data_IF_383861689239
#
_entry.id   IF_383861689239
#
_cell.length_a   1.000
_cell.length_b   1.000
_cell.length_c   1.000
_cell.angle_alpha   90.00
_cell.angle_beta   90.00
_cell.angle_gamma   90.00
#
_symmetry.space_group_name_H-M   'P 1'
#
loop_
_entity.id
_entity.type
_entity.pdbx_description
1 polymer ?
#
# COMPACT_ATOMS: atom_id res chain seq x y z
N UNK A 1 -1.86 -12.06 9.96
CA UNK A 1 -1.06 -11.40 10.53
C UNK A 1 -1.13 -11.81 11.53
N UNK A 2 1.06 -11.98 12.09
CA UNK A 2 1.44 -12.43 13.07
C UNK A 2 1.50 -11.61 13.68
N UNK A 3 1.84 -11.90 15.48
CA UNK A 3 2.53 -10.55 16.33
C UNK A 3 2.84 -11.62 16.94
N UNK A 4 4.09 -11.47 17.69
CA UNK A 4 4.91 -11.78 19.04
C UNK A 4 4.58 -10.85 20.41
N UNK A 5 4.28 -9.89 19.82
CA UNK A 5 3.58 -8.97 21.17
C UNK A 5 1.24 -9.34 21.24
N UNK A 6 1.07 -8.99 22.47
CA UNK A 6 -0.20 -9.34 22.76
C UNK A 6 -1.17 -8.31 21.71
N UNK A 7 -2.45 -8.81 21.29
CA UNK A 7 -3.19 -8.21 20.40
C UNK A 7 -4.20 -8.15 21.58
N UNK A 8 -4.52 -6.46 22.03
CA UNK A 8 -5.80 -6.22 22.82
C UNK A 8 -6.85 -6.67 21.89
N UNK A 9 -6.97 -5.71 21.34
CA UNK A 9 -8.56 -5.60 20.55
C UNK A 9 -8.33 -6.13 18.25
N UNK A 10 -8.86 -6.62 17.88
CA UNK A 10 -9.13 -7.08 16.83
C UNK A 10 -10.44 -6.75 15.90
N UNK A 11 -10.69 -7.08 14.67
CA UNK A 11 -11.87 -6.31 13.58
C UNK A 11 -11.41 -6.91 12.46
N UNK A 12 -12.48 -7.16 11.71
CA UNK A 12 -11.90 -7.67 9.91
C UNK A 12 -13.15 -6.44 9.35
N UNK A 13 -12.58 -6.32 7.63
CA UNK A 13 -13.06 -5.27 6.96
C UNK A 13 -13.06 -6.86 6.03
N UNK A 14 -14.46 -6.92 5.53
CA UNK A 14 -14.57 -7.70 3.58
C UNK A 14 -15.14 -6.81 3.02
N UNK A 15 -14.56 -6.70 2.32
CA UNK A 15 -14.88 -5.82 0.62
C UNK A 15 -15.85 -6.30 0.24
N UNK A 16 -17.14 -5.75 -0.53
CA UNK A 16 -18.28 -5.82 -0.89
C UNK A 16 -18.10 -6.64 -1.86
N UNK A 17 -17.48 -6.35 -2.88
CA UNK A 17 -17.68 -6.83 -4.50
C UNK A 17 -15.35 -6.46 -4.54
N UNK A 18 -15.29 -7.61 -5.46
CA UNK A 18 -14.20 -7.76 -6.55
C UNK A 18 -14.36 -8.03 -7.68
N UNK A 19 -13.44 -7.76 -9.24
CA UNK A 19 -13.44 -8.21 -10.28
C UNK A 19 -12.15 -9.62 -10.32
N UNK A 20 -12.90 -10.16 -11.64
CA UNK A 20 -11.89 -11.05 -12.31
C UNK A 20 -11.58 -12.13 -11.18
N UNK A 21 -10.93 -12.71 -10.45
CA UNK A 21 -10.45 -13.67 -9.32
C UNK A 21 -11.08 -13.68 -8.34
N UNK A 22 -10.48 -12.37 -8.01
CA UNK A 22 -11.01 -11.37 -6.89
C UNK A 22 -12.01 -11.49 -6.52
N UNK A 23 -12.99 -11.48 -7.22
CA UNK A 23 -14.65 -11.69 -6.94
C UNK A 23 -14.90 -13.12 -6.17
N UNK A 24 -14.11 -13.91 -6.19
CA UNK A 24 -14.37 -15.35 -5.62
C UNK A 24 -13.77 -15.06 -4.42
N UNK A 25 -12.76 -14.33 -3.73
CA UNK A 25 -11.82 -14.54 -2.85
C UNK A 25 -12.89 -13.06 -1.61
N UNK A 26 -12.87 -13.84 -0.33
CA UNK A 26 -13.14 -12.57 0.80
C UNK A 26 -12.20 -11.82 1.12
N UNK A 27 -11.40 -10.92 -0.27
CA UNK A 27 -10.64 -9.83 0.13
C UNK A 27 -11.12 -9.04 1.04
N UNK A 28 -10.28 -8.64 1.95
CA UNK A 28 -10.83 -7.22 3.25
C UNK A 28 -9.06 -6.73 3.52
N UNK A 29 -9.63 -6.14 5.14
CA UNK A 29 -8.60 -5.58 6.07
C UNK A 29 -8.53 -6.10 7.16
N UNK A 30 -7.36 -6.24 7.85
CA UNK A 30 -7.69 -6.76 9.01
C UNK A 30 -6.81 -5.77 9.96
N UNK A 31 -7.75 -5.40 11.14
CA UNK A 31 -7.02 -4.70 12.80
C UNK A 31 -6.70 -5.54 13.36
N UNK A 32 -5.44 -4.85 14.57
CA UNK A 32 -4.93 -5.27 15.59
C UNK A 32 -4.28 -3.90 15.91
N UNK A 33 -4.98 -4.04 17.63
CA UNK A 33 -4.47 -2.98 18.47
C UNK A 33 -3.59 -4.06 19.33
N UNK A 34 -2.27 -3.80 19.22
CA UNK A 34 -1.02 -4.14 19.78
C UNK A 34 -0.67 -3.71 20.71
N UNK A 35 -0.43 -4.33 21.96
CA UNK A 35 0.67 -3.64 23.09
C UNK A 35 1.77 -3.92 22.66
N UNK A 36 2.84 -3.27 23.06
CA UNK A 36 4.02 -3.29 23.04
C UNK A 36 4.95 -3.15 24.54
N UNK A 37 5.83 -3.65 24.54
CA UNK A 37 6.98 -2.81 25.82
C UNK A 37 6.63 -1.83 26.33
N UNK A 38 6.69 -1.56 27.50
CA UNK A 38 6.47 -0.14 27.90
C UNK A 38 4.66 0.30 28.02
N UNK A 39 3.75 -0.63 27.87
CA UNK A 39 2.79 -0.34 27.65
C UNK A 39 2.32 0.51 26.49
N UNK A 40 3.18 0.65 25.50
CA UNK A 40 3.13 1.40 24.25
C UNK A 40 2.09 0.55 23.12
N UNK A 41 1.26 1.52 23.21
CA UNK A 41 0.15 0.52 21.63
C UNK A 41 0.17 0.95 20.19
N UNK A 42 0.05 0.46 19.65
CA UNK A 42 -0.14 0.39 18.17
C UNK A 42 -1.18 0.13 17.25
N UNK A 43 -2.26 0.87 16.63
CA UNK A 43 -2.90 0.51 15.64
C UNK A 43 -2.35 -0.25 14.23
N UNK A 44 -2.56 -1.43 14.11
CA UNK A 44 -2.36 -2.34 12.89
C UNK A 44 -2.98 -2.39 12.03
N UNK A 45 -3.29 -1.91 10.56
CA UNK A 45 -4.01 -2.80 9.83
C UNK A 45 -3.34 -2.93 8.46
N UNK A 46 -3.56 -4.29 8.29
CA UNK A 46 -3.47 -5.05 6.69
C UNK A 46 -4.24 -5.16 6.32
N UNK A 47 -4.09 -5.21 4.37
CA UNK A 47 -4.58 -5.31 3.66
C UNK A 47 -3.95 -6.05 2.33
N UNK A 48 -5.40 -6.22 1.49
CA UNK A 48 -4.93 -6.98 0.09
C UNK A 48 -5.59 -6.85 -0.48
N UNK A 49 -5.99 -5.57 -1.66
CA UNK A 49 -7.03 -4.73 -2.54
C UNK A 49 -7.28 -5.41 -3.65
N UNK A 50 -8.27 -4.94 -4.38
CA UNK A 50 -8.60 -5.58 -5.76
C UNK A 50 -7.07 -5.43 -6.30
N UNK A 51 -6.55 -6.68 -7.70
CA UNK A 51 -5.34 -6.97 -8.05
C UNK A 51 -5.63 -5.98 -9.50
N UNK A 52 -4.92 -5.71 -10.01
CA UNK A 52 -4.77 -6.04 -11.96
C UNK A 52 -4.31 -6.65 -12.47
N UNK A 53 -5.32 -7.19 -13.56
CA UNK A 53 -4.20 -8.12 -14.22
C UNK A 53 -4.14 -7.28 -16.03
N UNK A 54 -3.34 -6.02 -16.07
CA UNK A 54 -2.44 -5.01 -17.11
C UNK A 54 -1.92 -3.92 -16.04
N UNK A 55 -0.43 -3.97 -16.49
CA UNK A 55 0.59 -3.20 -15.81
C UNK A 55 0.18 -1.81 -15.04
N UNK A 56 -0.13 -1.11 -15.99
CA UNK A 56 -0.84 0.44 -16.17
C UNK A 56 -2.06 0.97 -16.42
N UNK A 57 -3.14 0.55 -16.08
CA UNK A 57 -4.75 0.49 -16.18
C UNK A 57 -4.77 2.11 -16.16
N UNK A 58 -5.87 2.52 -16.67
CA UNK A 58 -6.15 3.56 -16.46
C UNK A 58 -6.76 3.97 -15.46
N UNK A 59 -7.37 5.42 -14.61
CA UNK A 59 -8.47 5.22 -14.01
C UNK A 59 -9.81 5.06 -13.82
N UNK A 60 -10.39 4.83 -14.99
CA UNK A 60 -11.77 4.37 -15.39
C UNK A 60 -11.47 2.87 -15.63
N UNK A 61 -10.88 1.87 -15.24
CA UNK A 61 -10.29 0.67 -15.67
C UNK A 61 -11.12 -0.16 -14.08
N UNK A 62 -11.92 -0.96 -14.43
CA UNK A 62 -13.03 -1.50 -13.54
C UNK A 62 -12.26 -2.20 -11.92
N UNK A 63 -10.99 -2.40 -12.10
CA UNK A 63 -10.01 -2.88 -11.42
C UNK A 63 -9.71 -2.11 -10.46
N UNK A 64 -9.42 -0.65 -11.00
CA UNK A 64 -9.07 0.30 -10.52
C UNK A 64 -10.10 1.02 -9.83
N UNK A 65 -11.06 1.04 -10.26
CA UNK A 65 -12.49 1.94 -9.98
C UNK A 65 -13.07 1.04 -8.38
N UNK A 66 -13.31 -0.25 -8.59
CA UNK A 66 -13.20 -1.06 -7.05
C UNK A 66 -12.30 -1.08 -6.07
N UNK A 67 -10.87 -0.39 -6.49
CA UNK A 67 -9.69 -0.69 -5.98
C UNK A 67 -9.91 0.77 -4.70
N UNK A 68 -10.46 1.85 -5.44
CA UNK A 68 -10.47 2.91 -4.85
C UNK A 68 -11.93 2.85 -4.28
N UNK A 69 -12.77 2.32 -4.57
CA UNK A 69 -14.22 1.62 -3.40
C UNK A 69 -13.18 1.14 -2.24
N UNK A 70 -12.47 0.15 -2.24
CA UNK A 70 -12.10 -0.36 -0.89
C UNK A 70 -11.32 0.47 -0.30
N UNK A 71 -10.66 1.14 -1.00
CA UNK A 71 -9.75 2.33 -0.25
C UNK A 71 -10.83 3.13 0.44
N UNK A 72 -11.97 3.41 -0.21
CA UNK A 72 -12.51 4.13 0.81
C UNK A 72 -12.94 3.71 1.86
N UNK A 73 -13.54 2.37 1.59
CA UNK A 73 -14.07 1.60 3.02
C UNK A 73 -13.42 0.90 3.78
N UNK A 74 -11.89 0.85 3.57
CA UNK A 74 -10.66 0.85 4.53
C UNK A 74 -10.25 2.03 5.04
N UNK A 75 -10.46 3.07 4.45
CA UNK A 75 -10.24 4.57 5.55
C UNK A 75 -11.54 4.84 6.98
N UNK A 76 -12.82 4.25 6.46
CA UNK A 76 -13.93 4.38 7.08
C UNK A 76 -13.70 3.65 8.24
N UNK A 77 -12.94 2.11 7.75
CA UNK A 77 -12.51 1.12 8.69
C UNK A 77 -11.39 1.30 9.73
N UNK A 78 -10.73 1.88 9.39
CA UNK A 78 -9.51 2.95 10.40
C UNK A 78 -10.25 3.84 10.91
N UNK A 79 -10.66 4.90 10.68
CA UNK A 79 -11.36 5.21 11.44
C UNK A 79 -12.70 4.71 12.34
N UNK A 80 -12.95 4.11 12.08
CA UNK A 80 -14.26 3.04 13.29
C UNK A 80 -13.33 2.79 14.40
N UNK A 81 -12.02 2.19 14.00
CA UNK A 81 -11.54 1.07 15.13
C UNK A 81 -10.26 2.14 15.79
N UNK A 82 -10.34 3.55 15.26
CA UNK A 82 -9.24 4.24 15.97
C UNK A 82 -10.15 5.40 16.42
N UNK A 83 -11.12 5.26 16.25
CA UNK A 83 -12.34 6.07 17.04
C UNK A 83 -12.01 6.73 18.63
N UNK A 84 -10.69 5.94 19.27
CA UNK A 84 -10.74 6.46 20.80
C UNK A 84 -9.10 6.38 21.07
N UNK A 85 -7.98 6.21 19.40
CA UNK A 85 -6.90 6.02 20.05
C UNK A 85 -6.22 7.40 20.33
N UNK A 86 -5.59 7.02 21.21
CA UNK A 86 -5.02 8.71 21.79
C UNK A 86 -3.93 9.29 20.85
N UNK A 87 -3.65 10.26 20.85
CA UNK A 87 -2.91 11.42 20.25
C UNK A 87 -1.08 10.65 20.03
N UNK A 88 -0.52 9.22 20.46
CA UNK A 88 0.78 9.12 20.75
C UNK A 88 0.14 7.30 20.03
N UNK A 89 -0.29 7.33 19.95
CA UNK A 89 -0.63 5.62 19.34
C UNK A 89 -0.82 5.86 17.95
N UNK A 90 0.30 4.97 17.17
CA UNK A 90 0.70 5.25 16.20
C UNK A 90 -0.55 4.20 15.12
N UNK A 91 -1.31 4.95 14.08
CA UNK A 91 -1.57 4.03 13.07
C UNK A 91 -1.36 4.11 12.09
N UNK A 92 -0.82 2.63 11.59
CA UNK A 92 0.15 2.28 10.67
C UNK A 92 -0.74 0.95 9.76
N UNK A 93 -0.47 1.43 8.47
CA UNK A 93 -1.60 0.86 7.65
C UNK A 93 -0.50 0.00 6.19
N UNK A 94 -0.58 -1.11 6.71
CA UNK A 94 0.28 -2.10 5.30
C UNK A 94 -0.05 -3.25 4.63
N UNK A 95 0.30 -3.81 3.55
CA UNK A 95 0.16 -4.75 3.02
C UNK A 95 0.40 -4.50 0.99
N UNK A 96 -0.09 -5.07 0.56
CA UNK A 96 -0.05 -5.02 -1.17
C UNK A 96 -1.55 -4.21 -1.14
N UNK A 97 -1.28 -2.74 -1.84
CA UNK A 97 -2.71 -1.77 -2.11
C UNK A 97 -3.17 -2.43 -3.36
N UNK A 98 -2.25 -3.00 -4.39
CA UNK A 98 -2.32 -3.14 -5.78
C UNK A 98 -2.38 -1.36 -6.86
N UNK A 99 -1.92 -1.07 -6.10
CA UNK A 99 -1.56 0.68 -6.25
C UNK A 99 -0.30 0.64 -7.10
N UNK A 100 -0.19 0.39 -8.56
CA UNK A 100 1.62 0.84 -8.51
C UNK A 100 1.73 2.36 -8.51
N UNK A 101 2.80 2.29 -7.47
CA UNK A 101 3.26 4.20 -7.50
C UNK A 101 4.21 4.28 -8.68
N UNK A 102 5.12 3.71 -9.03
CA UNK A 102 5.62 3.55 -9.74
C UNK A 102 5.45 4.34 -11.42
N UNK A 103 5.88 5.15 -12.42
CA UNK A 103 5.21 5.55 -13.63
C UNK A 103 6.40 4.61 -14.23
N UNK A 104 5.74 4.34 -15.71
CA UNK A 104 6.62 3.56 -16.54
C UNK A 104 7.60 3.69 -17.04
N UNK A 105 9.05 2.70 -17.34
CA UNK A 105 10.34 2.82 -17.40
C UNK A 105 10.56 4.07 -18.51
N UNK A 106 9.21 4.27 -19.12
CA UNK A 106 9.10 4.88 -20.56
C UNK A 106 9.35 6.49 -20.38
N UNK A 107 8.22 6.45 -19.05
CA UNK A 107 7.97 8.06 -18.70
C UNK A 107 9.11 8.78 -18.98
N UNK A 108 8.63 10.00 -18.79
CA UNK A 108 9.75 11.22 -18.98
C UNK A 108 9.82 11.69 -17.36
N UNK A 109 9.09 11.38 -16.57
CA UNK A 109 9.22 11.81 -14.82
C UNK A 109 9.06 10.25 -14.03
N UNK A 110 10.21 8.98 -14.31
CA UNK A 110 10.18 7.57 -13.68
C UNK A 110 10.19 7.66 -12.11
N UNK A 111 10.53 9.10 -11.41
CA UNK A 111 10.61 8.89 -9.87
C UNK A 111 9.66 9.74 -10.05
N UNK A 112 8.83 10.05 -10.67
CA UNK A 112 6.90 10.85 -10.21
C UNK A 112 5.91 9.96 -9.29
N UNK A 113 5.30 10.26 -8.92
CA UNK A 113 3.73 9.96 -8.77
C UNK A 113 2.69 9.36 -9.74
N UNK A 114 2.03 8.03 -9.57
CA UNK A 114 1.17 8.17 -10.49
C UNK A 114 -0.11 8.79 -10.06
N UNK A 115 -1.30 8.63 -11.32
CA UNK A 115 -2.36 9.30 -10.82
C UNK A 115 -3.14 7.99 -9.96
N UNK A 116 -3.10 6.92 -9.86
CA UNK A 116 -3.85 6.39 -8.89
C UNK A 116 -3.53 6.17 -7.50
N UNK A 117 -1.75 6.03 -7.40
CA UNK A 117 -1.16 6.84 -6.21
C UNK A 117 -1.63 7.71 -5.64
N UNK A 118 -1.44 9.12 -6.19
CA UNK A 118 -2.38 10.29 -5.87
C UNK A 118 -3.68 9.98 -5.18
N UNK A 119 -4.35 9.43 -5.90
CA UNK A 119 -5.43 9.27 -5.36
C UNK A 119 -6.21 8.02 -4.02
N UNK A 120 -5.42 7.40 -4.28
CA UNK A 120 -4.91 6.56 -2.97
C UNK A 120 -4.95 7.52 -1.80
N UNK A 121 -3.60 8.20 -1.84
CA UNK A 121 -3.38 8.74 -0.86
C UNK A 121 -4.47 10.19 -0.53
N UNK A 122 -5.19 10.60 -1.38
CA UNK A 122 -6.37 11.27 -1.13
C UNK A 122 -7.50 10.76 -0.53
N UNK A 123 -7.96 9.70 -0.84
CA UNK A 123 -8.91 8.73 -0.08
C UNK A 123 -8.52 8.39 1.41
N UNK A 124 -7.53 8.11 1.27
CA UNK A 124 -7.10 7.91 3.01
C UNK A 124 -6.44 8.79 3.78
N UNK A 125 -5.98 9.86 3.07
CA UNK A 125 -6.26 11.17 3.49
C UNK A 125 -7.44 11.75 4.01
N UNK A 126 -8.68 11.30 3.31
CA UNK A 126 -10.28 11.83 3.68
C UNK A 126 -10.20 13.37 2.90
N UNK A 127 -9.01 13.71 2.01
CA UNK A 127 -9.63 14.99 0.94
C UNK A 127 -10.91 14.45 0.04
N UNK A 128 -10.55 12.81 -0.63
CA UNK A 128 -11.20 12.23 -1.48
C UNK A 128 -10.69 12.70 -3.10
N UNK A 129 -11.58 12.42 -3.91
CA UNK A 129 -11.19 12.55 -5.41
C UNK A 129 -12.30 13.34 -6.08
N UNK A 130 -11.87 14.06 -7.19
CA UNK A 130 -12.83 14.58 -8.10
C UNK A 130 -13.30 13.58 -8.57
N UNK A 131 -14.95 13.55 -9.03
CA UNK A 131 -15.26 12.80 -9.51
C UNK A 131 -15.20 12.47 -11.26
N UNK A 132 -14.77 13.67 -11.96
CA UNK A 132 -14.59 13.57 -13.01
C UNK A 132 -13.29 12.97 -13.83
N UNK A 133 -12.60 12.45 -12.95
CA UNK A 133 -10.80 11.94 -13.39
C UNK A 133 -11.87 10.62 -13.64
N UNK A 134 -12.63 9.96 -12.48
CA UNK A 134 -13.08 9.06 -13.05
C UNK A 134 -14.53 8.45 -14.10
N UNK A 135 -15.60 9.62 -14.10
CA UNK A 135 -16.58 9.79 -14.73
C UNK A 135 -16.13 11.10 -15.59
N UNK A 136 -16.01 11.19 -16.53
CA UNK A 136 -15.79 12.50 -17.63
C UNK A 136 -17.42 13.47 -17.60
N UNK A 137 -18.60 12.68 -17.51
CA UNK A 137 -19.69 13.68 -17.14
C UNK A 137 -20.00 14.18 -16.07
N UNK A 138 -19.24 13.53 -15.06
CA UNK A 138 -19.24 14.11 -13.45
C UNK A 138 -18.86 15.72 -12.97
N UNK A 139 -19.55 16.12 -12.11
CA UNK A 139 -19.57 17.79 -12.50
C UNK A 139 -18.13 17.97 -11.86
N UNK A 140 -17.02 18.94 -12.14
CA UNK A 140 -15.74 18.76 -11.73
C UNK A 140 -16.06 19.36 -10.39
N UNK A 141 -16.81 19.81 -9.68
CA UNK A 141 -17.00 20.26 -7.83
C UNK A 141 -17.28 19.31 -7.16
N UNK A 142 -17.56 18.08 -7.76
CA UNK A 142 -18.20 16.94 -6.98
C UNK A 142 -17.06 16.17 -6.24
N UNK A 143 -16.62 16.17 -5.52
CA UNK A 143 -15.78 15.12 -4.59
C UNK A 143 -16.54 13.87 -4.25
N UNK A 144 -15.70 12.81 -4.31
CA UNK A 144 -16.64 12.09 -3.87
C UNK A 144 -14.68 11.08 -2.79
N UNK A 145 -15.64 9.88 -1.75
CA UNK A 145 -14.84 9.25 -1.22
C UNK A 145 -13.93 10.11 0.08
N UNK A 146 -14.43 11.80 0.04
CA UNK A 146 -13.79 12.43 1.30
C UNK A 146 -14.48 12.19 2.24
N UNK A 147 -13.78 12.35 3.68
CA UNK A 147 -14.55 12.33 4.74
C UNK A 147 -14.70 13.05 5.47
N UNK A 148 -14.88 13.17 6.77
CA UNK A 148 -15.03 15.12 7.40
C UNK A 148 -14.26 15.06 8.35
N UNK A 149 -13.07 13.69 8.46
CA UNK A 149 -11.83 14.22 9.52
C UNK A 149 -10.64 13.75 8.04
N UNK A 150 -9.89 15.25 8.02
CA UNK A 150 -8.84 14.93 7.27
C UNK A 150 -7.69 14.61 8.13
N UNK A 151 -6.92 13.48 7.59
CA UNK A 151 -5.48 13.95 8.75
C UNK A 151 -4.00 13.54 7.29
N UNK A 152 -3.23 13.63 7.99
CA UNK A 152 -2.02 13.02 6.95
C UNK A 152 -1.42 12.04 6.69
N UNK A 153 -1.49 11.77 5.42
CA UNK A 153 -1.04 9.83 5.44
C UNK A 153 0.49 9.87 4.73
N UNK A 154 1.50 9.17 5.00
CA UNK A 154 3.08 9.66 4.96
C UNK A 154 3.36 7.85 4.54
N UNK A 155 3.75 7.63 3.17
CA UNK A 155 4.37 6.92 2.56
C UNK A 155 6.08 6.57 2.96
N UNK A 156 5.99 5.46 3.69
CA UNK A 156 7.45 5.27 4.87
C UNK A 156 8.56 5.36 4.01
N UNK A 157 8.22 4.36 2.76
CA UNK A 157 9.10 3.32 1.95
C UNK A 157 9.20 4.47 0.78
N UNK A 158 8.47 5.53 0.34
CA UNK A 158 9.11 6.68 -0.53
C UNK A 158 9.86 8.04 0.61
N UNK A 159 9.37 7.71 1.72
CA UNK A 159 10.30 9.05 2.66
C UNK A 159 11.85 8.41 2.24
N UNK A 160 12.20 7.20 2.60
CA UNK A 160 12.85 6.18 3.22
C UNK A 160 13.90 6.33 1.64
N UNK A 161 13.67 6.28 0.56
CA UNK A 161 14.06 5.96 -0.62
C UNK A 161 13.80 7.46 -1.37
N UNK A 162 13.16 8.38 -1.50
CA UNK A 162 12.69 9.73 -2.37
C UNK A 162 12.68 9.32 -3.66
N UNK A 163 12.12 7.94 -3.36
CA UNK A 163 11.68 7.25 -4.89
C UNK A 163 10.76 6.76 -4.22
N UNK A 164 9.41 5.33 -5.10
CA UNK A 164 9.03 4.60 -5.29
C UNK A 164 9.84 3.24 -5.26
N UNK A 165 10.46 2.06 -4.63
CA UNK A 165 10.71 1.22 -4.54
C UNK A 165 10.03 0.23 -5.32
N UNK A 166 11.16 -0.62 -6.16
CA UNK A 166 10.34 -1.91 -6.87
C UNK A 166 9.82 -2.92 -5.40
N UNK A 167 8.62 -3.36 -5.69
CA UNK A 167 8.21 -4.32 -4.98
C UNK A 167 7.98 -5.85 -5.72
N UNK A 168 7.44 -5.31 -6.83
CA UNK A 168 7.22 -6.21 -7.74
C UNK A 168 7.57 -6.51 -9.61
N UNK A 169 7.97 -7.64 -9.95
CA UNK A 169 8.63 -7.71 -11.41
C UNK A 169 9.79 -6.86 -11.88
N UNK A 170 10.79 -6.91 -10.77
CA UNK A 170 12.37 -6.27 -10.60
C UNK A 170 12.97 -6.94 -11.90
N UNK A 171 13.67 -6.06 -12.58
CA UNK A 171 15.19 -6.69 -13.84
C UNK A 171 16.19 -6.37 -12.93
N UNK A 172 17.15 -7.15 -14.01
CA UNK A 172 18.45 -6.76 -14.52
C UNK A 172 18.77 -5.90 -15.41
N UNK A 173 19.62 -4.94 -15.26
CA UNK A 173 20.57 -4.31 -16.43
C UNK A 173 21.40 -5.12 -16.29
N UNK A 174 21.80 -5.02 -18.19
CA UNK A 174 23.23 -5.58 -17.81
C UNK A 174 24.28 -4.15 -18.35
N UNK A 175 25.44 -4.58 -18.47
CA UNK A 175 26.65 -3.32 -18.67
C UNK A 175 25.83 -2.79 -20.16
N UNK A 176 25.51 -3.51 -21.28
CA UNK A 176 25.11 -3.08 -22.19
C UNK A 176 23.84 -2.48 -22.60
N UNK A 177 23.33 -2.03 -21.13
CA UNK A 177 21.91 -1.43 -21.71
C UNK A 177 20.28 -2.64 -21.42
N UNK A 178 21.14 -3.59 -22.05
CA UNK A 178 19.82 -4.92 -22.15
C UNK A 178 19.11 -5.33 -20.40
N UNK A 179 17.82 -5.10 -20.74
CA UNK A 179 16.91 -5.25 -19.46
C UNK A 179 16.55 -6.90 -19.65
N UNK A 180 16.25 -7.49 -18.62
CA UNK A 180 15.96 -8.77 -18.40
C UNK A 180 15.26 -8.67 -16.54
N UNK A 181 14.22 -10.03 -17.09
CA UNK A 181 13.67 -10.46 -15.73
C UNK A 181 14.49 -11.03 -14.38
N UNK A 182 14.07 -10.33 -13.56
CA UNK A 182 14.94 -10.41 -12.20
C UNK A 182 14.65 -12.31 -11.86
N UNK A 183 13.04 -12.49 -12.30
CA UNK A 183 12.70 -13.04 -11.82
C UNK A 183 11.72 -14.03 -12.58
N UNK A 184 11.58 -14.98 -13.00
CA UNK A 184 10.86 -15.59 -14.04
C UNK A 184 9.60 -17.03 -13.66
N UNK A 185 9.84 -17.34 -12.80
CA UNK A 185 9.43 -18.65 -12.56
C UNK A 185 8.13 -18.13 -12.26
N UNK A 186 8.22 -17.21 -10.66
CA UNK A 186 6.84 -16.97 -9.78
C UNK A 186 5.79 -16.10 -10.55
N UNK A 187 6.77 -14.92 -10.85
CA UNK A 187 6.38 -13.42 -11.64
C UNK A 187 5.67 -14.28 -12.92
N UNK A 188 4.07 -13.79 -13.05
CA UNK A 188 3.01 -13.89 -13.72
C UNK A 188 3.90 -13.34 -15.44
N UNK A 189 4.18 -14.48 -16.81
CA UNK A 189 4.43 -13.93 -18.06
C UNK A 189 4.25 -12.51 -18.34
N UNK A 190 2.94 -11.75 -18.36
CA UNK A 190 3.01 -10.67 -18.51
C UNK A 190 2.88 -9.52 -17.77
N UNK A 191 3.29 -9.86 -16.27
CA UNK A 191 4.46 -8.82 -15.06
C UNK A 191 5.49 -9.02 -15.49
N UNK A 192 6.33 -9.54 -15.80
CA UNK A 192 7.80 -9.31 -16.36
C UNK A 192 7.92 -7.95 -16.53
N UNK A 193 9.22 -7.45 -15.93
CA UNK A 193 9.74 -6.34 -16.07
C UNK A 193 8.74 -4.61 -15.90
N UNK A 194 7.62 -5.80 -15.10
CA UNK A 194 6.60 -4.51 -14.55
C UNK A 194 7.50 -3.09 -13.89
N UNK A 195 8.34 -3.98 -12.60
CA UNK A 195 9.27 -2.84 -11.96
C UNK A 195 7.91 -2.10 -11.04
N UNK A 196 7.14 -3.01 -10.35
CA UNK A 196 5.78 -1.87 -9.84
C UNK A 196 6.48 -2.16 -8.55
N UNK A 197 5.31 -0.89 -8.06
CA UNK A 197 5.82 -0.59 -6.39
C UNK A 197 4.26 -0.64 -5.72
N UNK A 198 3.77 -1.98 -5.41
CA UNK A 198 3.01 -2.14 -4.65
C UNK A 198 2.49 -2.16 -3.11
N UNK A 199 3.66 -3.08 -2.97
CA UNK A 199 3.67 -3.05 -1.07
C UNK A 199 4.00 -1.50 -0.48
N UNK A 200 3.86 -1.33 0.59
CA UNK A 200 3.45 -0.48 1.50
C UNK A 200 3.75 -0.60 3.02
N UNK A 201 4.01 0.24 3.36
CA UNK A 201 4.29 1.29 4.48
C UNK A 201 3.62 2.34 4.95
N UNK A 202 2.41 2.71 5.14
CA UNK A 202 1.35 3.76 5.32
C UNK A 202 1.45 4.30 6.73
N UNK A 203 1.50 5.46 7.34
CA UNK A 203 1.88 6.16 8.52
C UNK A 203 0.43 7.24 8.67
N UNK A 204 -0.58 6.60 9.13
CA UNK A 204 -1.60 7.47 8.94
C UNK A 204 -2.18 8.52 10.22
N UNK A 205 -2.41 10.01 10.71
CA UNK A 205 -2.64 10.82 11.26
C UNK A 205 -1.19 11.85 10.90
N UNK A 206 -2.11 13.19 11.72
CA UNK A 206 -1.29 14.36 11.46
C UNK A 206 0.19 14.65 12.52
N UNK A 207 0.01 14.05 13.58
CA UNK A 207 1.28 14.67 14.24
C UNK A 207 2.46 13.45 14.81
N UNK A 208 3.57 13.36 14.53
CA UNK A 208 4.19 12.40 14.82
C UNK A 208 4.79 12.89 16.10
N UNK A 209 4.85 14.21 16.60
CA UNK A 209 5.88 14.88 17.50
C UNK A 209 5.17 14.76 18.91
N UNK A 210 4.18 14.24 19.22
CA UNK A 210 3.21 13.29 20.25
C UNK A 210 3.80 11.93 20.18
N UNK A 211 4.01 10.90 19.77
CA UNK A 211 4.12 9.70 19.48
C UNK A 211 5.15 8.96 20.20
N UNK A 212 4.65 8.15 21.26
CA UNK A 212 5.96 7.13 22.09
C UNK A 212 6.62 6.30 21.33
N UNK A 213 5.97 5.80 20.35
CA UNK A 213 6.44 5.20 19.31
C UNK A 213 6.55 5.64 17.97
N UNK A 214 7.37 5.80 16.79
CA UNK A 214 7.79 5.62 15.92
C UNK A 214 8.32 4.86 15.21
N UNK A 215 8.13 4.92 13.80
CA UNK A 215 8.93 4.53 12.50
C UNK A 215 9.74 4.77 12.41
N UNK A 216 11.51 3.87 12.57
CA UNK A 216 12.73 4.09 12.05
C UNK A 216 12.61 4.33 10.67
N UNK A 217 12.77 5.10 9.68
CA UNK A 217 12.51 5.47 8.41
C UNK A 217 13.82 4.78 7.89
N UNK A 218 15.25 4.92 8.35
CA UNK A 218 16.38 4.70 8.09
C UNK A 218 16.46 2.89 8.20
N UNK A 219 15.86 2.65 8.91
CA UNK A 219 15.93 0.91 8.98
C UNK A 219 14.22 0.46 8.22
N UNK A 220 13.59 0.72 7.74
CA UNK A 220 12.69 0.69 6.29
C UNK A 220 13.69 0.12 5.15
N UNK A 221 13.26 -0.86 5.12
CA UNK A 221 13.58 -1.78 3.63
C UNK A 221 12.79 -2.62 3.06
N UNK A 222 13.20 -2.92 1.58
CA UNK A 222 12.91 -3.68 0.90
C UNK A 222 14.09 -5.13 1.41
N UNK A 223 12.89 -6.26 1.33
CA UNK A 223 13.67 -7.33 1.66
C UNK A 223 13.20 -8.45 0.50
N UNK A 224 14.27 -8.71 -0.31
CA UNK A 224 14.62 -9.25 -1.92
C UNK A 224 14.73 -10.91 -1.11
N UNK A 225 14.05 -11.85 -1.00
CA UNK A 225 14.16 -12.86 -0.19
C UNK A 225 14.68 -13.81 -1.30
N UNK A 226 16.33 -13.81 -2.12
CA UNK A 226 16.47 -14.66 -3.24
C UNK A 226 16.77 -16.06 -2.31
N UNK A 227 16.60 -17.15 -3.42
CA UNK A 227 17.25 -18.27 -3.28
C UNK A 227 18.34 -19.08 -4.43
N UNK A 228 18.96 -19.80 -3.95
CA UNK A 228 20.10 -20.57 -5.22
C UNK A 228 19.82 -21.84 -4.90
N UNK A 229 19.19 -22.50 -4.12
CA UNK A 229 19.34 -23.66 -4.08
C UNK A 229 17.81 -24.65 -4.48
N UNK A 230 16.56 -23.78 -5.15
CA UNK A 230 15.52 -24.15 -5.41
C UNK A 230 14.81 -23.44 -6.97
N UNK A 231 14.18 -23.91 -7.19
CA UNK A 231 13.48 -24.17 -8.94
C UNK A 231 13.33 -22.85 -8.95
N UNK A 232 13.03 -21.81 -7.81
CA UNK A 232 12.55 -20.90 -7.69
C UNK A 232 13.45 -19.88 -7.44
N UNK A 233 13.54 -18.83 -8.03
CA UNK A 233 14.89 -17.36 -7.93
C UNK A 233 14.39 -17.04 -6.55
N UNK A 234 13.59 -16.48 -6.03
CA UNK A 234 12.95 -16.01 -4.95
C UNK A 234 11.53 -16.80 -3.84
N UNK A 235 11.44 -16.44 -3.39
CA UNK A 235 10.28 -17.23 -2.14
C UNK A 235 9.15 -16.27 -2.62
N UNK A 236 8.80 -15.38 -3.22
CA UNK A 236 7.61 -14.65 -3.09
C UNK A 236 7.17 -13.83 -4.43
N UNK A 237 6.83 -13.84 -5.32
CA UNK A 237 6.97 -13.06 -6.53
C UNK A 237 7.20 -11.43 -6.31
N UNK A 238 6.38 -10.94 -5.16
CA UNK A 238 6.62 -9.85 -4.36
C UNK A 238 7.85 -9.60 -3.41
N UNK A 239 8.66 -8.50 -3.30
CA UNK A 239 9.60 -8.48 -2.21
C UNK A 239 9.32 -8.34 -0.79
N UNK A 240 9.53 -8.61 -0.01
CA UNK A 240 8.59 -8.20 1.02
C UNK A 240 9.39 -6.75 1.57
N UNK A 241 8.68 -6.00 2.70
CA UNK A 241 8.17 -5.01 2.95
C UNK A 241 8.63 -4.61 4.62
N UNK A 242 9.88 -4.27 5.28
CA UNK A 242 9.91 -4.51 6.59
C UNK A 242 10.28 -3.13 6.98
N UNK A 243 10.23 -2.72 8.50
CA UNK A 243 10.25 -1.66 8.84
C UNK A 243 10.46 -2.00 10.69
N UNK A 244 11.14 -0.96 11.49
CA UNK A 244 11.53 -0.94 12.66
C UNK A 244 10.35 0.01 13.46
N UNK A 245 10.34 -0.06 14.64
CA UNK A 245 9.20 0.54 15.41
C UNK A 245 10.54 0.81 16.55
N UNK A 246 10.59 2.03 16.36
CA UNK A 246 11.57 2.53 18.04
C UNK A 246 10.48 3.60 19.19
N UNK A 247 10.75 2.87 20.56
CA UNK A 247 10.58 3.99 21.43
C UNK A 247 10.82 5.11 21.62
N UNK A 248 10.43 6.12 22.11
CA UNK A 248 11.08 7.64 22.84
C UNK A 248 11.19 7.24 24.39
#
# INVERSE_FOLDING_TARGET
MLSKFPIKERDILIYPSGVHSDRFSDKGALYAKIELAQNNVIHLFMTHTQASYVSAPPLTDKSVLVRQEQLSLLRKFIDKCTLNALPEEPIILVGDLNVNSRPQPDSSNVNGDTDEYLNMIKILSGEGIEANQIDASASPDKRIYNNSKIVGVKDVLKERYEHHPITFGDVIVADDGTVSPKETVLTGKDDLLAQASLDYVLLIGTDQSKKRVTIDIQRTRVEEFFVSDASVTQLSDHYGVSTCLISS
#
